data_IF_462977725009
#
_entry.id   IF_462977725009
#
_cell.length_a   1.000
_cell.length_b   1.000
_cell.length_c   1.000
_cell.angle_alpha   90.00
_cell.angle_beta   90.00
_cell.angle_gamma   90.00
#
_symmetry.space_group_name_H-M   'P 1'
#
loop_
_entity.id
_entity.type
_entity.pdbx_description
1 polymer ?
#
# COMPACT_ATOMS: atom_id res chain seq x y z
N UNK A 1 16.56 8.09 6.27
CA UNK A 1 17.72 8.70 5.03
C UNK A 1 17.23 8.50 4.20
N UNK A 2 15.85 8.40 3.84
CA UNK A 2 15.23 9.32 2.22
C UNK A 2 14.57 10.04 2.28
N UNK A 3 13.54 10.24 1.33
CA UNK A 3 12.38 11.23 1.60
C UNK A 3 11.39 11.10 2.79
N UNK A 4 10.99 10.26 3.12
CA UNK A 4 9.89 9.97 4.32
C UNK A 4 9.84 10.84 4.93
N UNK A 5 10.71 11.55 6.05
CA UNK A 5 10.49 12.41 6.79
C UNK A 5 10.37 13.72 6.45
N UNK A 6 10.59 14.03 4.84
CA UNK A 6 10.14 15.20 4.56
C UNK A 6 8.34 15.45 3.82
N UNK A 7 8.20 14.08 3.38
CA UNK A 7 6.72 13.75 2.95
C UNK A 7 5.87 13.93 4.34
N UNK A 8 6.39 13.16 5.31
CA UNK A 8 5.52 13.12 6.95
C UNK A 8 5.12 14.78 7.07
N UNK A 9 6.06 15.39 7.24
CA UNK A 9 6.41 17.08 7.33
C UNK A 9 5.65 17.66 6.36
N UNK A 10 5.46 17.24 5.18
CA UNK A 10 4.48 18.09 4.17
C UNK A 10 2.94 17.85 4.33
N UNK A 11 2.57 16.32 4.78
CA UNK A 11 0.98 15.70 4.80
C UNK A 11 0.69 16.07 5.92
N UNK A 12 1.20 16.43 7.21
CA UNK A 12 0.31 16.41 8.23
C UNK A 12 0.33 17.73 8.48
N UNK A 13 0.67 18.51 7.25
CA UNK A 13 0.00 20.02 7.36
C UNK A 13 -0.93 20.38 6.38
N UNK A 14 -1.36 19.05 5.81
CA UNK A 14 -2.59 18.77 4.62
C UNK A 14 -3.55 19.06 5.63
N UNK A 15 -5.16 20.09 5.14
CA UNK A 15 -5.89 19.67 5.80
C UNK A 15 -6.84 18.44 6.18
N UNK A 16 -7.54 17.89 4.80
CA UNK A 16 -7.71 16.18 5.41
C UNK A 16 -7.01 15.11 6.95
N UNK A 17 -5.81 15.74 7.00
CA UNK A 17 -5.19 15.30 8.38
C UNK A 17 -6.62 15.51 9.54
N UNK A 18 -7.13 16.72 9.50
CA UNK A 18 -7.80 16.91 10.60
C UNK A 18 -9.44 16.35 10.69
N UNK A 19 -9.08 15.18 9.22
CA UNK A 19 -10.40 14.24 9.66
C UNK A 19 -10.29 12.63 10.57
N UNK A 20 -9.01 12.98 11.01
CA UNK A 20 -8.49 11.71 11.66
C UNK A 20 -7.85 12.25 12.90
N UNK A 21 -7.85 11.17 14.15
CA UNK A 21 -6.58 11.00 15.03
C UNK A 21 -5.49 10.47 14.32
N UNK A 22 -4.42 11.08 14.61
CA UNK A 22 -3.10 10.94 13.91
C UNK A 22 -1.96 10.52 15.12
N UNK A 23 -1.62 9.61 14.88
CA UNK A 23 -0.30 9.32 15.64
C UNK A 23 1.16 9.22 14.49
N UNK A 24 1.73 10.21 15.03
CA UNK A 24 3.26 9.62 13.93
C UNK A 24 3.89 9.00 14.81
N UNK A 25 4.56 8.31 14.54
CA UNK A 25 5.29 7.13 15.07
C UNK A 25 6.76 7.32 14.45
N UNK A 26 8.20 7.74 15.06
CA UNK A 26 9.41 7.77 14.40
C UNK A 26 10.53 8.24 15.60
N UNK A 27 11.28 9.04 15.51
CA UNK A 27 12.66 9.26 16.12
C UNK A 27 12.11 11.59 16.13
N UNK A 28 11.87 12.18 16.90
CA UNK A 28 11.59 13.54 16.95
C UNK A 28 12.91 14.04 16.18
N UNK A 29 13.86 13.92 16.51
CA UNK A 29 15.19 14.57 15.40
C UNK A 29 15.35 14.41 14.08
N UNK A 30 14.24 12.66 13.57
CA UNK A 30 14.16 12.55 12.23
C UNK A 30 12.69 13.34 11.68
N UNK A 31 11.90 13.49 12.19
CA UNK A 31 10.74 14.56 12.00
C UNK A 31 11.42 15.99 12.08
N UNK A 32 11.62 16.36 12.99
CA UNK A 32 12.59 17.82 13.26
C UNK A 32 13.32 17.85 11.40
N UNK A 33 14.58 17.11 11.15
CA UNK A 33 15.21 17.04 9.73
C UNK A 33 14.10 17.54 8.74
N UNK A 34 13.06 16.37 8.67
CA UNK A 34 11.92 16.51 7.85
C UNK A 34 11.08 18.00 7.58
N UNK A 35 11.22 18.51 9.14
CA UNK A 35 10.23 19.97 8.85
C UNK A 35 11.53 20.78 8.24
N UNK A 36 12.62 20.77 8.41
CA UNK A 36 13.98 22.18 8.28
C UNK A 36 13.53 21.49 6.59
N UNK A 37 13.54 20.33 6.08
CA UNK A 37 13.87 20.54 4.48
C UNK A 37 12.81 20.90 3.65
N UNK A 38 11.46 20.72 3.94
CA UNK A 38 9.84 20.90 3.43
C UNK A 38 9.67 22.15 3.66
N UNK A 39 10.50 23.02 5.05
CA UNK A 39 10.02 24.57 5.41
C UNK A 39 8.59 23.92 6.47
N UNK A 40 8.04 23.35 6.00
CA UNK A 40 6.71 23.28 7.28
C UNK A 40 7.07 22.44 8.45
N UNK A 41 5.72 22.61 9.25
CA UNK A 41 5.54 22.29 10.73
C UNK A 41 4.26 22.42 10.92
N UNK A 42 3.99 21.37 11.88
CA UNK A 42 2.88 21.20 12.56
C UNK A 42 2.83 21.37 14.31
N UNK A 43 1.98 21.78 15.08
CA UNK A 43 2.20 21.59 16.14
C UNK A 43 1.41 20.46 16.69
N UNK A 44 2.46 19.44 17.52
CA UNK A 44 2.38 17.88 17.51
C UNK A 44 2.49 17.81 18.90
N UNK A 45 1.63 17.64 19.69
CA UNK A 45 1.73 16.52 20.80
C UNK A 45 2.65 15.87 21.58
N UNK A 46 4.29 15.67 22.22
CA UNK A 46 4.73 14.86 21.93
C UNK A 46 5.27 13.87 22.99
N UNK A 47 4.56 12.55 22.88
CA UNK A 47 4.42 11.51 23.67
C UNK A 47 5.43 10.57 23.93
N UNK A 48 6.05 9.62 24.66
CA UNK A 48 6.89 9.01 24.76
C UNK A 48 6.01 7.57 24.93
N UNK A 49 4.93 7.00 25.28
CA UNK A 49 4.28 6.20 24.99
C UNK A 49 2.50 6.03 24.63
N UNK A 50 1.90 5.63 24.26
CA UNK A 50 0.60 5.18 24.01
C UNK A 50 -0.29 5.85 24.78
N UNK A 51 -0.10 5.39 25.96
CA UNK A 51 -1.01 5.95 27.26
C UNK A 51 -1.59 7.14 27.50
N UNK A 52 -0.22 7.94 26.89
CA UNK A 52 -0.43 9.42 27.61
C UNK A 52 -0.83 9.62 26.26
N UNK A 53 -1.52 9.33 24.79
CA UNK A 53 -2.43 9.83 24.44
C UNK A 53 -3.80 10.39 24.91
N UNK A 54 -3.97 11.43 24.22
CA UNK A 54 -5.42 11.82 25.30
C UNK A 54 -6.02 12.90 23.82
N UNK A 55 -6.74 12.24 23.38
CA UNK A 55 -7.60 12.72 21.49
C UNK A 55 -8.23 13.92 22.25
N UNK A 56 -9.03 14.20 23.36
CA UNK A 56 -9.59 15.06 23.93
C UNK A 56 -8.63 16.54 23.62
N UNK A 57 -7.67 16.31 24.22
CA UNK A 57 -6.26 17.29 23.86
C UNK A 57 -5.93 17.94 22.31
N UNK A 58 -5.74 17.06 21.59
CA UNK A 58 -5.95 17.11 19.98
C UNK A 58 -5.61 16.61 19.25
N UNK A 59 -6.06 16.14 17.95
CA UNK A 59 -6.00 14.95 16.97
C UNK A 59 -4.43 14.80 16.39
N UNK A 60 -3.23 15.36 16.68
CA UNK A 60 -2.20 14.66 16.07
C UNK A 60 -1.18 14.64 17.46
N UNK A 61 -0.43 13.92 17.36
CA UNK A 61 0.45 13.32 18.52
C UNK A 61 2.06 12.71 17.75
N UNK A 62 2.55 13.04 18.32
CA UNK A 62 3.95 12.11 17.79
C UNK A 62 4.83 11.30 19.19
N UNK A 63 4.28 9.95 18.82
CA UNK A 63 5.00 8.80 19.69
C UNK A 63 6.40 8.49 19.23
N UNK A 64 7.11 9.39 20.14
CA UNK A 64 8.51 9.32 20.23
C UNK A 64 9.25 7.80 20.36
N UNK A 65 9.86 7.14 19.50
CA UNK A 65 10.76 5.72 19.63
C UNK A 65 12.15 6.09 19.76
N UNK A 66 12.82 7.18 20.03
CA UNK A 66 14.58 7.71 19.95
C UNK A 66 14.86 6.84 21.70
N UNK A 67 13.76 6.98 23.02
CA UNK A 67 14.04 6.82 23.63
C UNK A 67 15.28 7.36 24.39
N UNK A 68 15.13 9.24 23.75
CA UNK A 68 16.10 10.35 24.63
C UNK A 68 17.29 10.18 23.14
N UNK A 69 17.76 9.19 22.52
CA UNK A 69 18.55 8.99 21.93
C UNK A 69 18.12 9.85 20.51
N UNK A 70 19.97 10.62 20.38
CA UNK A 70 19.77 11.35 19.22
C UNK A 70 20.24 10.89 17.87
N UNK A 71 19.70 9.88 17.23
CA UNK A 71 20.40 9.16 15.74
C UNK A 71 20.52 10.17 14.94
N UNK A 72 21.88 10.24 14.38
CA UNK A 72 22.48 10.78 12.97
C UNK A 72 22.51 10.21 11.82
N UNK A 73 21.48 10.20 11.14
CA UNK A 73 21.27 8.84 9.63
C UNK A 73 21.66 10.12 8.55
N UNK A 74 22.71 9.32 7.67
CA UNK A 74 23.21 10.04 6.80
C UNK A 74 21.95 10.21 5.70
N UNK A 75 21.87 11.21 4.94
CA UNK A 75 20.89 11.55 3.64
C UNK A 75 21.25 10.72 2.85
N UNK A 76 20.72 9.55 1.76
CA UNK A 76 20.66 8.76 0.90
C UNK A 76 21.96 8.11 1.01
N UNK A 77 21.77 7.07 2.35
CA UNK A 77 22.43 6.63 2.94
C UNK A 77 21.81 5.34 3.46
N UNK A 78 21.92 3.70 3.02
CA UNK A 78 21.53 2.87 3.76
C UNK A 78 22.28 2.58 5.13
N UNK A 79 21.91 1.96 5.94
CA UNK A 79 22.27 1.40 7.48
C UNK A 79 21.79 0.42 7.95
N UNK A 80 22.45 0.31 9.33
CA UNK A 80 21.85 -0.90 9.94
C UNK A 80 20.63 -0.03 10.97
N UNK A 81 21.67 0.96 11.65
CA UNK A 81 20.45 1.83 12.67
C UNK A 81 19.19 2.40 12.01
N UNK A 82 19.69 3.18 10.60
CA UNK A 82 18.01 2.88 9.82
C UNK A 82 17.24 2.26 9.34
N UNK A 83 17.71 0.98 9.23
CA UNK A 83 16.74 0.12 9.20
C UNK A 83 16.13 -0.45 10.57
N UNK A 84 16.84 -0.46 11.69
CA UNK A 84 16.47 -0.93 12.86
C UNK A 84 15.41 -0.02 12.97
N UNK A 85 15.41 1.39 13.18
CA UNK A 85 14.55 2.48 13.43
C UNK A 85 12.99 2.39 12.67
N UNK A 86 13.40 2.22 11.44
CA UNK A 86 11.97 1.76 11.02
C UNK A 86 11.18 0.44 10.97
N UNK A 87 11.70 -0.67 11.48
CA UNK A 87 11.15 -2.11 11.81
C UNK A 87 11.01 -1.32 13.19
N UNK A 88 11.54 -0.61 13.87
CA UNK A 88 10.64 -0.56 15.46
C UNK A 88 9.87 0.50 15.35
N UNK A 89 9.44 1.14 14.52
CA UNK A 89 8.42 2.44 13.98
C UNK A 89 6.91 1.47 13.73
N UNK A 90 7.40 0.54 12.60
CA UNK A 90 6.31 -0.50 12.40
C UNK A 90 5.90 -1.69 12.96
N UNK A 91 7.10 -2.24 13.63
CA UNK A 91 6.55 -2.82 14.84
C UNK A 91 5.58 -2.74 16.29
N UNK A 92 5.44 -1.20 16.07
CA UNK A 92 4.74 -0.54 17.39
C UNK A 92 3.59 -0.70 16.46
N UNK A 93 3.76 0.47 15.38
CA UNK A 93 2.40 0.43 14.84
C UNK A 93 1.76 -0.98 14.69
N UNK A 94 1.76 -2.03 14.20
CA UNK A 94 1.45 -2.52 13.99
C UNK A 94 1.22 -3.78 15.55
N UNK A 95 1.72 -3.84 16.90
CA UNK A 95 1.51 -4.26 18.04
C UNK A 95 -0.21 -3.26 18.18
N UNK A 96 -0.08 -1.93 17.99
CA UNK A 96 -0.99 -0.93 18.13
C UNK A 96 -1.77 -1.81 17.54
N UNK A 97 -1.99 -1.95 16.06
CA UNK A 97 -2.97 -2.41 15.04
C UNK A 97 -3.92 -4.01 15.86
N UNK A 98 -2.49 -4.52 16.33
CA UNK A 98 -3.20 -5.90 17.02
C UNK A 98 -3.87 -6.17 18.44
N UNK A 99 -4.00 -4.87 19.12
CA UNK A 99 -4.29 -4.40 20.06
C UNK A 99 -5.81 -3.37 20.03
N UNK A 100 -6.29 -3.41 18.34
CA UNK A 100 -7.04 -2.71 18.35
C UNK A 100 -7.02 -1.17 18.73
N UNK A 101 -6.01 -0.77 18.98
CA UNK A 101 -5.97 0.96 19.16
C UNK A 101 -5.66 1.72 18.48
N UNK A 102 -5.61 1.19 16.76
CA UNK A 102 -5.65 2.14 15.52
C UNK A 102 -6.12 1.55 14.20
N UNK A 103 -7.15 2.22 13.78
CA UNK A 103 -8.31 1.85 12.78
C UNK A 103 -7.11 1.71 11.31
N UNK A 104 -6.41 2.33 11.03
CA UNK A 104 -5.35 2.14 9.32
C UNK A 104 -3.95 2.80 10.08
N UNK A 105 -2.87 2.08 9.10
CA UNK A 105 -1.65 2.42 9.02
C UNK A 105 -1.39 3.12 7.76
N UNK A 106 -0.93 4.84 7.33
CA UNK A 106 0.39 5.03 6.46
C UNK A 106 1.30 5.45 6.60
N UNK A 107 2.29 4.44 5.49
CA UNK A 107 3.43 4.37 5.98
C UNK A 107 4.13 5.25 4.91
N UNK A 108 5.39 5.94 5.03
CA UNK A 108 5.89 6.24 4.13
C UNK A 108 6.98 5.38 3.17
N UNK A 109 8.13 5.91 2.63
CA UNK A 109 9.20 4.69 1.64
C UNK A 109 9.86 4.28 2.46
N UNK A 110 9.96 2.95 2.39
CA UNK A 110 11.27 2.17 3.12
C UNK A 110 12.01 1.43 2.30
N UNK A 111 13.24 1.64 3.08
CA UNK A 111 14.51 1.43 1.98
C UNK A 111 14.91 -0.35 2.76
N UNK A 112 14.45 -1.38 1.53
CA UNK A 112 14.44 -2.70 1.56
C UNK A 112 15.74 -3.18 1.99
N UNK A 113 16.94 -2.24 1.48
CA UNK A 113 18.88 -3.27 2.10
C UNK A 113 18.46 -2.18 3.24
N UNK A 114 18.47 -1.17 3.61
CA UNK A 114 18.54 -0.82 5.62
C UNK A 114 17.98 -1.58 5.83
N UNK A 115 16.43 -2.22 5.89
CA UNK A 115 15.31 -2.80 6.42
C UNK A 115 16.21 -4.55 6.82
N UNK A 116 16.48 -5.21 5.89
CA UNK A 116 17.83 -6.32 5.75
C UNK A 116 18.97 -5.83 6.85
N UNK A 117 19.93 -4.81 6.48
CA UNK A 117 20.87 -4.83 7.53
C UNK A 117 20.29 -4.58 8.70
N UNK A 118 18.81 -4.15 8.90
CA UNK A 118 18.33 -4.03 10.20
C UNK A 118 17.76 -5.24 10.98
N UNK A 119 17.91 -6.29 10.16
CA UNK A 119 17.51 -7.73 10.74
C UNK A 119 15.99 -8.18 10.01
N UNK A 120 15.22 -7.13 8.98
CA UNK A 120 14.21 -8.03 8.48
C UNK A 120 14.81 -9.42 7.61
N UNK A 121 13.65 -10.26 8.29
CA UNK A 121 14.31 -11.90 7.37
C UNK A 121 12.84 -12.05 6.36
N UNK A 122 12.04 -11.16 5.86
CA UNK A 122 10.99 -11.30 5.14
C UNK A 122 11.24 -10.82 3.52
N UNK A 123 10.89 -11.42 2.91
CA UNK A 123 10.63 -11.01 1.39
C UNK A 123 10.50 -9.52 1.05
N UNK A 124 9.50 -8.93 1.24
CA UNK A 124 9.16 -7.52 1.51
C UNK A 124 8.13 -6.90 2.53
N UNK A 125 7.80 -5.77 2.78
CA UNK A 125 6.94 -5.46 4.02
C UNK A 125 5.34 -6.15 4.05
N UNK A 126 4.80 -6.85 3.09
CA UNK A 126 3.82 -7.43 3.14
C UNK A 126 3.71 -8.57 4.37
N UNK A 127 4.86 -9.85 3.57
CA UNK A 127 5.15 -10.67 4.44
C UNK A 127 5.30 -10.51 5.90
N UNK A 128 6.24 -9.37 6.30
CA UNK A 128 6.33 -8.94 7.82
C UNK A 128 4.86 -8.56 8.08
N UNK A 129 4.34 -7.56 7.45
CA UNK A 129 2.84 -7.46 8.42
C UNK A 129 1.81 -8.48 8.33
N UNK A 130 2.09 -9.35 7.30
CA UNK A 130 0.72 -10.52 7.44
C UNK A 130 0.96 -11.86 8.45
N UNK A 131 2.53 -11.54 8.60
CA UNK A 131 3.09 -12.68 9.84
C UNK A 131 2.97 -11.96 10.85
N UNK A 132 3.36 -10.78 11.52
CA UNK A 132 3.31 -9.87 12.31
C UNK A 132 1.77 -10.21 12.75
N UNK A 133 0.78 -9.62 12.00
CA UNK A 133 -0.85 -10.05 12.26
C UNK A 133 -1.45 -10.89 12.30
N UNK A 134 -0.57 -11.88 12.46
CA UNK A 134 -0.78 -13.47 12.12
C UNK A 134 -2.22 -13.60 11.44
N UNK A 135 -2.10 -13.15 10.03
CA UNK A 135 -2.99 -13.37 8.80
C UNK A 135 -2.84 -15.02 8.52
N UNK A 136 -3.61 -16.20 8.50
CA UNK A 136 -3.17 -17.03 7.81
C UNK A 136 -3.98 -17.66 5.83
N UNK A 137 -5.29 -16.34 6.04
CA UNK A 137 -5.58 -16.31 4.51
C UNK A 137 -5.40 -16.10 3.60
N UNK A 138 -5.39 -15.44 2.68
CA UNK A 138 -4.80 -14.91 1.26
C UNK A 138 -4.69 -13.50 1.17
N UNK A 139 -3.33 -12.91 1.02
CA UNK A 139 -3.13 -11.26 0.66
C UNK A 139 -2.17 -11.21 -0.45
N UNK A 140 -2.18 -10.22 -0.78
CA UNK A 140 -1.94 -9.43 -2.14
C UNK A 140 -1.73 -8.17 -2.13
N UNK A 141 -0.67 -7.37 -3.08
CA UNK A 141 -0.86 -6.12 -2.61
C UNK A 141 -1.69 -5.55 -4.05
N UNK A 142 -2.26 -4.70 -3.78
CA UNK A 142 -3.13 -3.41 -4.83
C UNK A 142 -2.65 -2.42 -5.16
N UNK A 143 -2.38 -2.15 -6.39
CA UNK A 143 -1.76 -0.90 -7.13
C UNK A 143 -3.10 -0.03 -7.66
N UNK A 144 -2.53 1.04 -7.02
CA UNK A 144 -3.79 2.41 -7.22
C UNK A 144 -2.96 3.37 -7.97
N UNK A 145 -3.52 3.65 -8.90
CA UNK A 145 -3.34 5.15 -10.01
C UNK A 145 -4.88 5.80 -10.23
N UNK A 146 -4.97 6.93 -10.12
CA UNK A 146 -6.06 8.11 -10.34
C UNK A 146 -7.39 7.07 -10.09
N UNK A 147 -7.32 6.24 -8.55
CA UNK A 147 -8.91 5.73 -8.15
C UNK A 147 -8.57 4.19 -9.21
N UNK A 148 -7.66 4.05 -9.97
CA UNK A 148 -8.19 2.73 -10.46
C UNK A 148 -7.38 1.63 -9.87
N UNK A 149 -7.58 0.51 -9.66
CA UNK A 149 -7.31 -0.44 -8.83
C UNK A 149 -6.45 -1.51 -9.94
N UNK A 150 -5.33 -1.77 -9.46
CA UNK A 150 -5.03 -3.52 -9.73
C UNK A 150 -4.31 -4.29 -8.81
N UNK A 151 -5.14 -5.54 -8.85
CA UNK A 151 -4.01 -6.75 -8.35
C UNK A 151 -3.82 -7.94 -9.24
N UNK A 152 -2.90 -8.80 -8.83
CA UNK A 152 -2.33 -9.88 -9.58
C UNK A 152 -2.72 -11.30 -9.05
N UNK A 153 -2.76 -12.36 -9.57
CA UNK A 153 -2.97 -13.93 -9.52
C UNK A 153 -1.07 -14.25 -9.05
N UNK A 154 -0.54 -13.95 -10.08
CA UNK A 154 1.39 -14.22 -9.65
C UNK A 154 2.15 -12.63 -9.67
N UNK A 155 3.03 -12.81 -8.53
CA UNK A 155 4.06 -12.03 -8.42
C UNK A 155 5.48 -12.25 -8.31
N UNK A 156 6.61 -11.75 -7.99
CA UNK A 156 7.69 -12.12 -7.95
C UNK A 156 8.33 -13.16 -8.39
N UNK A 157 7.78 -14.14 -9.32
CA UNK A 157 8.13 -15.46 -9.93
C UNK A 157 8.40 -15.59 -10.78
N UNK A 158 9.22 -16.64 -11.72
CA UNK A 158 9.44 -16.67 -12.83
C UNK A 158 8.40 -16.88 -13.83
N UNK A 159 8.79 -15.95 -14.53
CA UNK A 159 7.98 -16.03 -15.97
C UNK A 159 7.09 -17.62 -16.63
N UNK A 160 8.47 -18.58 -16.49
CA UNK A 160 8.56 -20.24 -16.41
C UNK A 160 7.79 -20.78 -15.96
N UNK A 161 7.38 -19.94 -14.54
CA UNK A 161 6.39 -20.67 -13.27
C UNK A 161 4.97 -20.08 -13.44
N UNK A 162 4.48 -18.98 -14.27
CA UNK A 162 3.48 -18.17 -14.16
C UNK A 162 2.15 -19.55 -14.63
N UNK A 163 2.18 -19.99 -15.84
CA UNK A 163 1.26 -20.83 -16.08
C UNK A 163 0.78 -22.23 -15.18
N UNK A 164 1.68 -22.83 -14.29
CA UNK A 164 1.51 -23.54 -13.01
C UNK A 164 0.60 -22.96 -11.76
N UNK A 165 0.64 -21.73 -11.75
CA UNK A 165 0.21 -20.91 -10.77
C UNK A 165 -1.75 -20.29 -11.41
N UNK A 166 -1.67 -20.15 -12.39
CA UNK A 166 -3.21 -20.43 -13.23
C UNK A 166 -4.01 -21.51 -12.79
N UNK A 167 -4.49 -21.28 -11.76
CA UNK A 167 -5.77 -21.95 -11.20
C UNK A 167 -6.99 -21.37 -10.68
N UNK A 168 -7.88 -21.37 -11.17
CA UNK A 168 -9.12 -21.19 -10.80
C UNK A 168 -9.24 -20.65 -9.36
N UNK A 169 -8.81 -21.75 -8.60
CA UNK A 169 -8.87 -21.13 -7.26
C UNK A 169 -7.75 -19.62 -7.19
N UNK A 170 -6.82 -19.73 -7.30
CA UNK A 170 -5.79 -18.70 -7.41
C UNK A 170 -6.38 -17.73 -8.16
N UNK A 171 -7.11 -18.00 -8.94
CA UNK A 171 -7.80 -16.45 -10.07
C UNK A 171 -8.94 -15.76 -8.73
N UNK A 172 -9.23 -16.62 -8.46
CA UNK A 172 -10.90 -16.46 -7.67
C UNK A 172 -10.45 -15.02 -6.68
N UNK A 173 -9.28 -15.49 -5.54
CA UNK A 173 -9.07 -14.94 -4.46
C UNK A 173 -8.40 -13.53 -4.85
N UNK A 174 -7.55 -13.32 -5.43
CA UNK A 174 -7.32 -11.37 -5.70
C UNK A 174 -9.04 -11.11 -6.46
N UNK A 175 -9.47 -11.64 -7.10
CA UNK A 175 -10.89 -10.85 -7.49
C UNK A 175 -12.11 -10.23 -6.72
N UNK A 176 -11.98 -11.68 -5.45
CA UNK A 176 -12.84 -11.31 -3.52
C UNK A 176 -12.18 -10.47 -3.40
N UNK A 177 -10.77 -10.42 -3.00
CA UNK A 177 -9.82 -9.53 -2.08
C UNK A 177 -10.42 -8.09 -2.82
N UNK A 178 -9.87 -7.79 -4.06
CA UNK A 178 -10.00 -6.73 -4.56
C UNK A 178 -11.61 -5.60 -4.74
N UNK A 179 -12.20 -6.13 -5.32
CA UNK A 179 -13.81 -5.89 -4.87
C UNK A 179 -14.00 -5.68 -3.31
N UNK A 180 -13.53 -6.30 -2.20
CA UNK A 180 -13.86 -6.33 -1.01
C UNK A 180 -13.15 -5.15 -0.45
N UNK A 181 -12.12 -4.80 -0.39
CA UNK A 181 -11.14 -3.65 -0.70
C UNK A 181 -11.34 -2.28 -1.36
N UNK A 182 -12.29 -2.56 -2.43
CA UNK A 182 -13.04 -1.31 -2.91
C UNK A 182 -14.46 -0.83 -2.63
N UNK A 183 -14.90 -2.09 -2.12
CA UNK A 183 -16.04 -1.67 -1.30
C UNK A 183 -15.89 -0.76 -0.03
N UNK A 184 -14.98 -1.52 0.56
CA UNK A 184 -14.39 -0.51 1.84
C UNK A 184 -13.73 0.53 1.82
N UNK A 185 -13.31 0.79 0.24
CA UNK A 185 -13.01 2.13 -0.35
C UNK A 185 -13.98 3.23 -0.44
N UNK A 186 -15.42 2.63 -0.45
CA UNK A 186 -16.97 3.64 -0.56
C UNK A 186 -17.36 3.21 -2.26
N UNK A 187 -16.85 2.43 -3.03
CA UNK A 187 -17.25 1.97 -4.46
C UNK A 187 -18.15 0.82 -4.16
N UNK A 188 -19.69 1.30 -4.44
CA UNK A 188 -20.74 0.01 -3.95
C UNK A 188 -20.29 -1.36 -5.01
N UNK A 189 -20.48 -1.40 -6.44
CA UNK A 189 -20.26 -2.05 -7.12
C UNK A 189 -18.86 -2.10 -8.01
N UNK A 190 -17.94 -2.70 -7.44
CA UNK A 190 -16.85 -2.43 -8.15
C UNK A 190 -16.99 -2.96 -9.52
N UNK A 191 -16.90 -2.55 -10.36
CA UNK A 191 -16.62 -3.23 -12.11
C UNK A 191 -15.40 -4.13 -12.00
N UNK A 192 -14.82 -5.22 -11.93
CA UNK A 192 -13.54 -5.40 -12.17
C UNK A 192 -13.23 -6.12 -13.52
N UNK A 193 -12.29 -5.91 -14.04
CA UNK A 193 -11.77 -6.29 -15.05
C UNK A 193 -10.82 -7.80 -15.13
N UNK A 194 -11.13 -9.36 -15.75
CA UNK A 194 -9.96 -9.57 -15.20
C UNK A 194 -8.73 -9.76 -16.84
N UNK A 195 -7.96 -9.50 -16.58
CA UNK A 195 -6.71 -10.28 -17.75
C UNK A 195 -6.69 -11.44 -18.26
N UNK A 196 -6.80 -11.81 -19.52
CA UNK A 196 -6.18 -13.08 -20.43
C UNK A 196 -4.73 -13.40 -19.82
N UNK A 197 -3.81 -14.51 -19.60
CA UNK A 197 -2.67 -15.03 -19.73
C UNK A 197 -2.16 -14.97 -21.19
N UNK A 198 -2.86 -15.44 -22.03
CA UNK A 198 -2.21 -15.90 -23.67
C UNK A 198 -2.80 -14.50 -24.07
N UNK A 199 -1.91 -14.21 -25.21
CA UNK A 199 -2.54 -13.19 -26.42
C UNK A 199 -3.99 -13.38 -27.37
N UNK A 200 -4.42 -12.23 -26.87
CA UNK A 200 -5.66 -12.10 -27.64
C UNK A 200 -6.95 -12.80 -26.75
N UNK A 201 -6.60 -13.42 -25.86
CA UNK A 201 -7.29 -14.03 -24.63
C UNK A 201 -7.72 -15.52 -25.39
N UNK A 202 -6.41 -16.11 -26.29
CA UNK A 202 -6.58 -17.33 -27.03
C UNK A 202 -4.88 -18.21 -27.61
N UNK A 203 -4.99 -18.93 -27.56
CA UNK A 203 -3.55 -19.62 -28.16
C UNK A 203 -2.90 -20.49 -26.91
N UNK A 204 -4.01 -20.29 -26.09
CA UNK A 204 -3.85 -21.37 -24.69
C UNK A 204 -4.66 -22.03 -24.34
N UNK A 205 -4.67 -22.93 -23.59
CA UNK A 205 -5.73 -23.42 -22.33
C UNK A 205 -6.11 -22.77 -21.47
N UNK A 206 -5.61 -21.60 -20.53
CA UNK A 206 -6.09 -21.47 -19.46
C UNK A 206 -7.13 -20.68 -19.55
N UNK A 207 -7.08 -19.49 -20.24
CA UNK A 207 -8.25 -18.72 -20.89
C UNK A 207 -10.10 -19.80 -20.17
N UNK A 208 -9.76 -20.91 -20.82
CA UNK A 208 -11.11 -21.75 -21.47
C UNK A 208 -10.60 -23.00 -19.96
N UNK A 209 -9.92 -22.77 -19.13
CA UNK A 209 -10.24 -24.08 -18.41
C UNK A 209 -10.12 -24.02 -17.07
N UNK A 210 -9.19 -22.22 -16.67
CA UNK A 210 -9.34 -21.87 -15.22
C UNK A 210 -10.33 -20.36 -15.53
N UNK A 211 -9.32 -19.87 -15.90
CA UNK A 211 -9.89 -18.06 -15.94
C UNK A 211 -11.57 -17.43 -16.15
N UNK A 212 -11.84 -18.12 -17.50
CA UNK A 212 -13.42 -18.30 -17.23
C UNK A 212 -14.36 -18.70 -16.43
N UNK A 213 -14.03 -20.18 -16.08
CA UNK A 213 -14.01 -20.64 -14.76
C UNK A 213 -14.34 -19.97 -13.37
N UNK A 214 -13.35 -19.26 -13.09
CA UNK A 214 -13.16 -18.45 -12.37
C UNK A 214 -14.04 -17.36 -11.94
N UNK A 215 -14.19 -16.41 -13.53
CA UNK A 215 -14.85 -14.85 -13.65
C UNK A 215 -16.35 -15.48 -13.51
N UNK A 216 -17.00 -16.56 -13.94
CA UNK A 216 -18.04 -17.58 -13.96
C UNK A 216 -18.50 -17.45 -12.31
N UNK A 217 -17.68 -18.18 -11.34
CA UNK A 217 -17.68 -18.40 -10.27
C UNK A 217 -18.16 -16.80 -9.27
N UNK A 218 -17.29 -16.08 -9.61
CA UNK A 218 -17.33 -14.77 -9.15
C UNK A 218 -18.38 -14.14 -9.18
N UNK A 219 -19.59 -14.22 -10.34
CA UNK A 219 -20.14 -13.85 -10.40
C UNK A 219 -21.57 -14.41 -10.20
N UNK A 220 -21.44 -15.62 -10.06
CA UNK A 220 -22.51 -16.00 -9.28
C UNK A 220 -22.81 -15.99 -7.94
N UNK A 221 -21.50 -15.26 -7.47
CA UNK A 221 -21.30 -15.27 -5.91
C UNK A 221 -22.25 -13.45 -5.67
N UNK A 222 -22.27 -12.62 -6.51
CA UNK A 222 -22.73 -11.50 -7.48
C UNK A 222 -22.14 -10.60 -7.21
N UNK A 223 -20.05 -10.56 -7.71
CA UNK A 223 -19.11 -9.90 -8.16
C UNK A 223 -19.01 -9.19 -9.53
N UNK A 224 -19.48 -8.07 -9.99
CA UNK A 224 -19.72 -7.54 -10.92
C UNK A 224 -18.21 -7.74 -11.67
N UNK A 225 -18.29 -9.21 -12.54
CA UNK A 225 -16.49 -9.36 -12.52
C UNK A 225 -16.30 -9.45 -14.34
N UNK A 226 -15.99 -9.07 -15.29
CA UNK A 226 -15.91 -8.99 -16.72
C UNK A 226 -14.44 -9.61 -17.75
N UNK A 227 -14.42 -10.45 -18.72
CA UNK A 227 -13.19 -10.84 -19.05
C UNK A 227 -13.26 -12.55 -19.90
N UNK A 228 -12.09 -13.20 -20.35
CA UNK A 228 -10.50 -12.15 -19.94
C UNK A 228 -10.74 -11.13 -21.16
N UNK A 229 -9.95 -10.34 -20.96
CA UNK A 229 -9.17 -8.99 -21.63
C UNK A 229 -8.03 -9.35 -22.15
N UNK A 230 -7.80 -9.18 -23.45
CA UNK A 230 -6.76 -9.55 -23.87
C UNK A 230 -5.39 -8.50 -23.00
N UNK A 231 -4.14 -8.85 -22.84
CA UNK A 231 -3.23 -8.36 -22.05
C UNK A 231 -3.00 -6.82 -22.89
N UNK A 232 -2.56 -6.23 -23.94
CA UNK A 232 -2.57 -5.55 -24.59
C UNK A 232 -3.34 -4.42 -24.59
N UNK A 233 -4.31 -4.44 -24.72
CA UNK A 233 -5.97 -3.81 -25.36
C UNK A 233 -6.23 -3.51 -23.65
N UNK A 234 -6.14 -4.44 -22.65
CA UNK A 234 -7.11 -4.37 -21.49
C UNK A 234 -6.67 -3.15 -20.81
N UNK A 235 -5.62 -2.50 -21.07
CA UNK A 235 -5.74 -0.49 -20.26
C UNK A 235 -6.56 0.38 -20.87
N UNK A 236 -6.24 -0.19 -22.26
CA UNK A 236 -7.05 0.52 -23.16
C UNK A 236 -8.70 1.23 -22.79
N UNK A 237 -8.90 -0.52 -22.74
CA UNK A 237 -10.31 -0.94 -22.20
C UNK A 237 -10.75 -0.51 -20.90
N UNK A 238 -10.20 -0.96 -19.91
CA UNK A 238 -10.77 -0.82 -18.50
C UNK A 238 -10.63 0.78 -17.95
N UNK A 239 -9.28 1.25 -18.20
CA UNK A 239 -8.52 2.61 -17.44
C UNK A 239 -9.09 3.90 -18.49
N UNK A 240 -8.72 3.82 -19.45
CA UNK A 240 -9.01 4.66 -20.93
C UNK A 240 -10.21 5.06 -21.19
N UNK A 241 -10.69 3.84 -21.53
CA UNK A 241 -12.12 4.24 -21.54
C UNK A 241 -13.03 4.13 -20.36
N UNK A 242 -12.69 3.94 -19.10
CA UNK A 242 -13.40 3.88 -17.84
C UNK A 242 -14.47 2.64 -17.79
N UNK A 243 -14.50 1.78 -18.68
CA UNK A 243 -15.51 0.65 -18.33
C UNK A 243 -15.63 -0.39 -17.08
N UNK A 244 -14.49 -0.23 -16.65
CA UNK A 244 -14.11 -1.10 -14.89
C UNK A 244 -13.05 0.03 -14.23
N UNK A 245 -13.56 -0.58 -13.03
CA UNK A 245 -12.74 0.50 -11.70
C UNK A 245 -11.84 -0.58 -11.16
N UNK A 246 -11.30 -1.13 -11.99
CA UNK A 246 -9.72 -2.18 -11.99
C UNK A 246 -9.77 -3.51 -12.52
N UNK A 247 -8.50 -3.81 -12.42
CA UNK A 247 -8.21 -4.95 -13.12
C UNK A 247 -7.17 -5.85 -12.72
N UNK A 248 -7.75 -7.62 -12.56
CA UNK A 248 -6.87 -8.60 -11.84
C UNK A 248 -6.12 -8.89 -12.84
N UNK A 249 -4.97 -9.35 -12.59
CA UNK A 249 -3.76 -9.74 -13.80
C UNK A 249 -3.24 -10.46 -13.46
N UNK A 250 -2.78 -11.47 -14.52
CA UNK A 250 -2.26 -12.69 -14.39
C UNK A 250 -0.78 -13.04 -13.96
N UNK A 251 0.10 -11.93 -14.60
CA UNK A 251 1.50 -11.64 -14.58
C UNK A 251 1.64 -10.51 -14.16
N UNK A 252 2.68 -10.32 -13.46
CA UNK A 252 3.39 -9.22 -13.00
C UNK A 252 3.14 -7.86 -13.61
N UNK A 253 4.92 -8.24 -14.73
CA UNK A 253 4.98 -7.29 -15.89
C UNK A 253 3.45 -7.41 -16.80
N UNK A 254 3.29 -7.68 -17.10
CA UNK A 254 1.60 -7.81 -18.28
C UNK A 254 0.99 -6.65 -17.56
N UNK A 255 0.39 -6.78 -16.45
CA UNK A 255 -0.01 -5.79 -15.68
C UNK A 255 0.85 -4.02 -14.71
N UNK A 256 1.84 -4.40 -14.28
CA UNK A 256 2.96 -3.29 -13.73
C UNK A 256 3.58 -2.15 -15.12
N UNK A 257 3.39 -3.06 -16.31
CA UNK A 257 4.36 -2.19 -17.53
C UNK A 257 2.83 -1.54 -17.67
N UNK A 258 1.52 -1.55 -17.82
CA UNK A 258 0.38 -0.81 -18.14
C UNK A 258 -0.08 0.03 -17.22
N UNK A 259 0.32 -0.06 -16.25
CA UNK A 259 -0.07 0.49 -14.92
C UNK A 259 0.60 1.97 -14.58
N UNK A 260 2.15 1.68 -14.75
CA UNK A 260 3.50 2.52 -14.88
C UNK A 260 3.18 3.38 -15.71
N UNK A 261 3.02 3.45 -16.97
CA UNK A 261 3.05 4.03 -18.50
C UNK A 261 1.90 4.54 -17.87
N UNK A 262 0.67 5.02 -17.29
CA UNK A 262 -0.63 5.61 -17.05
C UNK A 262 -0.24 6.50 -15.99
N UNK A 263 0.79 5.99 -14.96
CA UNK A 263 0.59 7.20 -13.86
C UNK A 263 1.82 6.42 -12.80
N UNK A 264 3.13 6.44 -12.82
CA UNK A 264 3.70 5.97 -12.23
C UNK A 264 4.36 7.48 -10.75
N UNK A 265 3.86 8.19 -11.20
CA UNK A 265 4.38 9.63 -10.59
C UNK A 265 3.22 9.69 -9.24
N UNK A 266 2.10 9.26 -9.15
CA UNK A 266 0.79 9.26 -8.67
C UNK A 266 0.31 7.55 -7.73
N UNK A 267 1.44 6.73 -7.93
CA UNK A 267 0.75 5.44 -7.62
C UNK A 267 0.98 5.37 -6.10
N UNK A 268 -0.32 4.52 -5.27
CA UNK A 268 -0.43 3.64 -4.40
C UNK A 268 -0.12 2.56 -4.09
N UNK A 269 0.56 1.70 -3.11
CA UNK A 269 0.06 0.60 -2.89
C UNK A 269 -0.80 0.41 -1.42
N UNK A 270 -1.87 -0.63 -0.92
CA UNK A 270 -2.37 -0.74 -0.56
C UNK A 270 -2.29 -2.64 0.03
N UNK A 271 -2.17 -2.69 0.95
CA UNK A 271 -1.80 -3.89 1.53
C UNK A 271 -2.75 -4.73 1.70
N UNK A 272 -3.38 -5.79 0.78
CA UNK A 272 -4.86 -6.19 0.71
C UNK A 272 -4.70 -7.49 1.18
N UNK A 273 -5.79 -8.12 2.31
CA UNK A 273 -5.93 -8.98 3.10
C UNK A 273 -5.77 -9.15 4.57
N UNK A 274 -4.92 -7.67 4.97
CA UNK A 274 -4.54 -7.39 6.50
C UNK A 274 -5.77 -7.11 7.03
N UNK A 275 -6.25 -7.35 8.47
CA UNK A 275 -7.08 -6.87 9.57
C UNK A 275 -7.86 -5.25 9.48
N UNK A 276 -6.63 -4.71 8.85
CA UNK A 276 -7.09 -3.11 9.02
C UNK A 276 -6.80 -2.44 7.77
N UNK A 277 -7.06 -0.86 7.27
CA UNK A 277 -6.07 -0.80 5.93
C UNK A 277 -4.75 -0.39 6.18
N UNK A 278 -3.53 -0.71 5.53
CA UNK A 278 -2.33 -0.49 5.26
C UNK A 278 -1.91 -0.12 4.06
N UNK A 279 -1.40 1.46 4.24
CA UNK A 279 -0.99 1.98 3.20
C UNK A 279 -0.09 2.42 2.53
N UNK A 280 0.64 2.60 1.33
CA UNK A 280 2.00 3.60 1.11
C UNK A 280 2.04 3.99 -0.06
N UNK A 281 2.84 4.99 -0.46
CA UNK A 281 2.84 5.52 -1.77
C UNK A 281 3.71 4.63 -2.36
N UNK A 282 3.60 4.14 -3.51
CA UNK A 282 4.21 2.70 -4.63
C UNK A 282 5.84 3.42 -5.15
N UNK A 283 5.96 4.54 -4.93
CA UNK A 283 7.68 5.01 -5.12
C UNK A 283 8.45 4.67 -3.78
N UNK A 284 9.93 4.28 -4.39
CA UNK A 284 10.95 4.26 -3.08
C UNK A 284 11.47 5.27 -2.13
N UNK A 285 12.27 5.27 -1.79
CA UNK A 285 13.24 6.49 -0.67
C UNK A 285 13.83 7.61 -1.47
N UNK A 286 13.76 7.69 -2.82
CA UNK A 286 14.22 8.26 -4.27
C UNK A 286 15.40 9.06 -3.35
N UNK A 287 16.52 8.25 -3.07
CA UNK A 287 17.91 9.09 -2.55
C UNK A 287 18.53 10.10 -3.50
N UNK A 288 18.10 9.96 -4.44
CA UNK A 288 18.40 11.05 -5.74
C UNK A 288 17.84 12.42 -5.22
N UNK A 289 17.06 12.84 -4.63
CA UNK A 289 16.35 13.85 -4.13
C UNK A 289 15.94 14.08 -2.39
N UNK A 290 16.55 13.16 -2.21
CA UNK A 290 16.36 13.13 -0.38
C UNK A 290 17.39 14.73 0.05
N UNK A 291 16.63 15.27 1.10
CA UNK A 291 16.96 16.46 1.49
C UNK A 291 16.86 17.84 0.69
N UNK A 292 16.38 17.67 -0.24
CA UNK A 292 16.31 18.73 -1.52
C UNK A 292 15.23 19.53 -1.52
N UNK A 293 14.35 19.25 -0.77
CA UNK A 293 12.82 19.48 -0.97
C UNK A 293 12.02 19.51 -2.04
N UNK A 294 12.47 18.22 -2.75
CA UNK A 294 11.87 17.76 -4.06
C UNK A 294 10.86 16.39 -3.85
N UNK A 295 10.57 16.35 -3.38
CA UNK A 295 9.53 14.87 -3.09
C UNK A 295 7.76 15.38 -3.06
N UNK A 296 7.70 14.90 -4.07
CA UNK A 296 6.35 15.09 -4.53
C UNK A 296 5.30 14.37 -3.21
N UNK A 297 4.63 14.99 -3.11
CA UNK A 297 3.67 14.24 -1.60
C UNK A 297 2.10 14.24 -2.40
N UNK A 298 2.03 13.88 -3.39
CA UNK A 298 0.80 13.39 -4.31
C UNK A 298 0.44 11.56 -4.05
N UNK A 299 1.22 10.92 -3.60
CA UNK A 299 1.26 9.59 -3.82
C UNK A 299 1.02 9.39 -2.40
N UNK A 300 1.76 10.35 -1.33
CA UNK A 300 1.39 10.10 -0.09
C UNK A 300 0.37 10.35 0.10
N UNK A 301 -0.31 11.89 -0.04
CA UNK A 301 -1.69 12.26 -0.17
C UNK A 301 -2.65 11.07 -0.11
N UNK A 302 -2.53 10.28 -1.34
CA UNK A 302 -3.57 9.35 -1.97
C UNK A 302 -3.60 8.40 -1.16
N UNK A 303 -2.44 7.97 -0.44
CA UNK A 303 -2.20 6.77 0.18
C UNK A 303 -3.12 6.89 1.51
N UNK A 304 -2.62 8.19 1.96
CA UNK A 304 -3.45 8.62 3.34
C UNK A 304 -4.89 8.75 2.80
N UNK A 305 -5.58 9.50 1.66
CA UNK A 305 -7.17 9.40 1.66
C UNK A 305 -7.97 7.95 1.40
N UNK A 306 -6.59 7.14 0.66
CA UNK A 306 -7.27 5.51 0.70
C UNK A 306 -7.17 4.77 2.06
N UNK A 307 -6.16 4.59 2.99
CA UNK A 307 -6.12 4.36 4.30
C UNK A 307 -7.61 5.09 5.19
N UNK A 308 -7.78 6.73 5.11
CA UNK A 308 -8.84 7.08 5.93
C UNK A 308 -10.61 6.81 5.61
N UNK A 309 -10.76 6.07 4.43
CA UNK A 309 -11.86 5.91 3.87
C UNK A 309 -12.06 4.84 3.65
N UNK A 310 -10.82 3.86 3.95
CA UNK A 310 -11.22 2.22 4.45
C UNK A 310 -11.52 2.54 6.13
N UNK A 311 -10.86 2.90 6.77
CA UNK A 311 -10.94 3.30 8.14
C UNK A 311 -12.39 3.27 8.69
N UNK A 312 -12.45 4.91 7.86
CA UNK A 312 -14.06 5.62 8.18
C UNK A 312 -15.18 4.34 7.90
N UNK A 313 -14.96 3.76 6.69
CA UNK A 313 -15.87 3.15 6.38
C UNK A 313 -15.94 1.66 6.89
N UNK A 314 -15.19 1.09 7.68
CA UNK A 314 -14.46 0.09 8.11
C UNK A 314 -15.60 -0.23 9.82
N UNK A 315 -15.28 1.20 10.33
CA UNK A 315 -16.27 1.50 11.87
C UNK A 315 -17.58 1.27 11.61
N UNK A 316 -18.05 1.71 10.58
CA UNK A 316 -19.99 1.67 10.04
C UNK A 316 -20.08 0.11 10.34
N UNK A 317 -19.52 -0.57 9.62
CA UNK A 317 -19.78 -2.10 9.72
C UNK A 317 -20.01 -2.96 10.70
#
# INVERSE_FOLDING_TARGET
SGIGPELVSKLICEEITNEANIIIIGERNILDQGNKISGKSQNLKYVETFDQIKFEDGNKFFLDISKGKNHKYKIAECSEESGKSVLESLNLALDLAKENKIDAINFGPFNKTSMKMGGNRHSDELHLMAEKLNVKNFFCEFNVVDNFWTARVTSHIPISEVPNHIKKANIIKPIKLINDAMILNGIKNPRVAVQALNPHAEFGIEEKNEIIPAIEEVKKEGINADGPLPCDTSFITAFKNKNHDCIVGMYHDALQSGLKAFGFDRGVTVQGGLPLPITTPAHGTAFDIAGKNKANLEPTLQSFKIALTMAQNKSKQ
#
